data_IF_685543881800
#
_entry.id   IF_685543881800
#
_cell.length_a   1.000
_cell.length_b   1.000
_cell.length_c   1.000
_cell.angle_alpha   90.00
_cell.angle_beta   90.00
_cell.angle_gamma   90.00
#
_symmetry.space_group_name_H-M   'P 1'
#
loop_
_entity.id
_entity.type
_entity.pdbx_description
1 polymer ?
#
# COMPACT_ATOMS: atom_id res chain seq x y z
N UNK A 1 22.85 13.80 -17.80
CA UNK A 1 21.48 13.30 -18.45
C UNK A 1 21.37 12.46 -17.36
N UNK A 2 20.47 11.96 -17.23
CA UNK A 2 19.69 11.01 -15.58
C UNK A 2 19.24 9.74 -16.74
N UNK A 3 19.33 8.10 -16.69
CA UNK A 3 18.82 6.91 -17.09
C UNK A 3 17.64 6.95 -16.05
N UNK A 4 16.42 6.08 -16.63
CA UNK A 4 15.29 5.79 -15.48
C UNK A 4 15.87 4.71 -14.99
N UNK A 5 15.30 4.82 -13.72
CA UNK A 5 15.83 4.02 -12.84
C UNK A 5 17.03 4.46 -11.57
N UNK A 6 17.61 3.64 -11.30
CA UNK A 6 18.78 4.13 -10.15
C UNK A 6 20.43 4.76 -10.54
N UNK A 7 20.17 6.36 -10.69
CA UNK A 7 21.48 6.99 -11.06
C UNK A 7 22.49 7.78 -9.73
N UNK A 8 23.56 7.07 -9.82
CA UNK A 8 24.74 7.90 -9.13
C UNK A 8 25.07 9.23 -9.29
N UNK A 9 24.37 9.98 -8.32
CA UNK A 9 24.76 11.43 -8.10
C UNK A 9 25.96 11.94 -7.28
N UNK A 10 26.80 13.19 -7.26
CA UNK A 10 27.46 13.60 -6.44
C UNK A 10 27.37 15.01 -6.85
N UNK A 11 27.98 15.79 -5.35
CA UNK A 11 27.76 17.22 -5.33
C UNK A 11 28.96 17.69 -5.72
N UNK A 12 29.50 18.33 -6.91
CA UNK A 12 31.11 18.76 -7.18
C UNK A 12 31.39 19.80 -6.46
N UNK A 13 30.38 20.24 -5.23
CA UNK A 13 30.85 21.29 -4.47
C UNK A 13 32.10 21.02 -3.32
N UNK A 14 32.85 21.85 -2.94
CA UNK A 14 33.85 20.98 -2.27
C UNK A 14 32.91 21.36 -0.46
N UNK A 15 32.06 22.09 0.07
CA UNK A 15 30.90 22.32 1.00
C UNK A 15 29.79 21.35 0.88
N UNK A 16 29.70 20.50 -0.07
CA UNK A 16 28.36 19.66 0.16
C UNK A 16 27.48 20.68 -0.91
N UNK A 17 26.03 19.70 -0.63
CA UNK A 17 24.85 20.89 -1.31
C UNK A 17 23.68 20.16 -0.53
N UNK A 18 22.73 20.83 0.03
CA UNK A 18 21.54 20.22 0.30
C UNK A 18 20.77 19.74 -0.81
N UNK A 19 20.15 18.55 -0.70
CA UNK A 19 18.82 18.37 -1.65
C UNK A 19 17.91 18.93 -2.25
N UNK A 20 17.91 19.97 -1.27
CA UNK A 20 16.62 20.71 -2.13
C UNK A 20 17.11 22.32 -2.99
N UNK A 21 18.77 21.88 -3.20
CA UNK A 21 19.46 22.99 -4.52
C UNK A 21 19.31 21.94 -5.38
N UNK A 22 18.83 20.97 -5.34
CA UNK A 22 19.01 20.30 -6.59
C UNK A 22 17.71 20.79 -7.39
N UNK A 23 17.73 20.76 -9.09
CA UNK A 23 16.99 20.55 -9.80
C UNK A 23 16.84 19.98 -10.61
N UNK A 24 15.55 19.75 -11.12
CA UNK A 24 15.50 18.17 -12.50
C UNK A 24 14.72 19.14 -13.56
N UNK A 25 15.60 18.55 -14.51
CA UNK A 25 15.44 19.32 -15.83
C UNK A 25 14.71 18.55 -16.69
N UNK A 26 13.73 18.51 -17.66
CA UNK A 26 12.91 18.03 -18.41
C UNK A 26 12.39 19.10 -19.35
N UNK A 27 13.34 18.62 -20.70
CA UNK A 27 13.34 19.64 -21.54
C UNK A 27 13.57 21.27 -21.36
N UNK A 28 12.65 21.79 -21.70
CA UNK A 28 12.65 23.16 -20.79
C UNK A 28 12.02 23.46 -19.85
N UNK A 29 11.89 22.66 -19.21
CA UNK A 29 11.25 22.53 -17.70
C UNK A 29 12.01 22.29 -16.72
N UNK A 30 11.89 23.07 -15.52
CA UNK A 30 12.64 22.54 -14.31
C UNK A 30 11.88 23.05 -13.35
N UNK A 31 11.89 21.69 -12.55
CA UNK A 31 11.17 21.73 -11.25
C UNK A 31 11.99 21.82 -10.23
N UNK A 32 11.71 22.14 -8.71
CA UNK A 32 12.11 21.16 -7.37
C UNK A 32 11.70 20.01 -7.56
N UNK A 33 12.72 19.53 -6.39
CA UNK A 33 12.51 17.87 -6.31
C UNK A 33 11.28 17.44 -5.84
N UNK A 34 10.60 18.35 -5.31
CA UNK A 34 8.95 18.22 -4.48
C UNK A 34 8.15 18.53 -5.51
N UNK A 35 8.46 19.36 -6.83
CA UNK A 35 7.48 19.41 -8.18
C UNK A 35 7.72 18.14 -8.66
N UNK A 36 9.22 17.61 -9.10
CA UNK A 36 9.35 16.74 -9.56
C UNK A 36 8.75 15.38 -9.01
N UNK A 37 8.95 15.28 -7.77
CA UNK A 37 8.13 13.96 -6.89
C UNK A 37 6.74 14.17 -7.66
N UNK A 38 6.13 15.27 -7.43
CA UNK A 38 4.50 14.88 -7.68
C UNK A 38 4.03 15.15 -8.47
N UNK A 39 5.30 15.45 -10.03
CA UNK A 39 4.92 15.30 -11.03
C UNK A 39 5.40 13.56 -11.41
N UNK A 40 5.94 13.22 -10.90
CA UNK A 40 5.96 11.62 -11.16
C UNK A 40 6.87 11.15 -11.35
N UNK A 41 8.22 12.35 -11.86
CA UNK A 41 9.21 12.19 -12.48
C UNK A 41 10.77 11.35 -12.04
N UNK A 42 10.94 11.64 -10.37
CA UNK A 42 11.62 11.63 -9.47
C UNK A 42 11.22 10.59 -7.82
N UNK A 43 11.77 9.92 -7.42
CA UNK A 43 11.54 10.03 -6.25
C UNK A 43 12.59 10.61 -4.93
N UNK A 44 11.71 11.22 -4.08
CA UNK A 44 12.02 12.36 -3.63
C UNK A 44 13.55 11.43 -2.08
N UNK A 45 13.77 10.41 -2.21
CA UNK A 45 14.42 9.53 -1.25
C UNK A 45 15.49 9.46 -2.11
N UNK A 46 17.06 10.12 -1.65
CA UNK A 46 18.55 9.98 -1.93
C UNK A 46 19.34 8.93 -0.97
N UNK A 47 19.94 8.25 -1.60
CA UNK A 47 20.69 7.34 -0.66
C UNK A 47 22.55 7.76 -0.84
N UNK A 48 23.27 7.22 -0.25
CA UNK A 48 24.20 6.92 0.36
C UNK A 48 24.45 5.86 1.29
N UNK A 49 25.51 5.02 0.27
CA UNK A 49 25.46 3.44 1.00
C UNK A 49 27.34 3.82 2.08
N UNK A 50 26.79 3.18 2.82
CA UNK A 50 28.29 3.51 4.45
C UNK A 50 28.47 2.20 4.60
N UNK A 51 29.63 2.64 4.06
CA UNK A 51 30.71 1.57 4.18
C UNK A 51 31.37 0.39 5.61
N UNK A 52 30.98 1.96 6.17
CA UNK A 52 31.70 1.27 8.02
C UNK A 52 30.25 0.35 8.30
N UNK A 53 28.64 1.07 8.30
CA UNK A 53 27.38 0.23 8.59
C UNK A 53 26.82 -0.58 8.04
N UNK A 54 27.60 -0.67 6.20
CA UNK A 54 27.46 -1.67 4.97
C UNK A 54 26.15 -1.55 4.90
N UNK A 55 25.35 -0.13 5.09
CA UNK A 55 24.13 0.03 4.77
C UNK A 55 23.87 1.69 4.02
N UNK A 56 22.76 1.72 3.59
CA UNK A 56 22.10 2.82 2.76
C UNK A 56 21.38 3.40 3.89
N UNK A 57 21.29 5.06 3.65
CA UNK A 57 21.15 6.09 4.71
C UNK A 57 20.55 6.79 3.71
N UNK A 58 19.61 7.33 4.12
CA UNK A 58 18.59 8.43 3.41
C UNK A 58 19.37 9.87 3.59
N UNK A 59 19.79 10.56 2.88
CA UNK A 59 20.69 11.93 2.94
C UNK A 59 19.41 13.00 2.51
N UNK A 60 19.83 14.28 3.18
CA UNK A 60 19.22 15.42 2.91
C UNK A 60 20.55 16.26 2.34
N UNK A 61 21.73 16.52 2.75
CA UNK A 61 22.59 16.90 2.65
C UNK A 61 23.75 15.97 1.70
N UNK A 62 23.81 16.61 0.40
CA UNK A 62 24.90 15.57 -0.56
C UNK A 62 26.11 16.16 -0.43
N UNK A 63 27.19 15.59 0.66
CA UNK A 63 28.33 15.76 0.72
C UNK A 63 29.17 15.67 -0.64
N UNK A 64 30.16 16.59 -0.42
CA UNK A 64 31.19 16.96 -1.36
C UNK A 64 31.67 15.59 -2.18
N UNK A 65 32.08 15.13 -3.40
CA UNK A 65 31.96 14.11 -3.85
C UNK A 65 31.94 12.76 -3.88
N UNK A 66 31.07 12.74 -2.86
CA UNK A 66 30.31 11.15 -2.35
C UNK A 66 29.32 11.02 -3.32
N UNK A 67 29.50 9.70 -3.78
CA UNK A 67 28.34 8.99 -4.70
C UNK A 67 27.03 9.04 -3.86
N UNK A 68 25.89 9.15 -4.02
CA UNK A 68 24.19 9.03 -3.63
C UNK A 68 23.49 8.28 -4.36
N UNK A 69 22.69 7.95 -4.28
CA UNK A 69 21.99 7.03 -5.76
C UNK A 69 20.35 8.09 -5.15
N UNK A 70 20.04 8.13 -6.51
CA UNK A 70 18.78 8.88 -7.03
C UNK A 70 17.99 8.23 -8.14
N UNK A 71 16.70 8.20 -7.66
CA UNK A 71 16.20 7.36 -8.53
C UNK A 71 15.45 8.09 -9.69
N UNK A 72 14.60 7.92 -10.60
CA UNK A 72 14.19 8.52 -11.63
C UNK A 72 13.27 7.88 -12.61
N UNK A 73 12.01 7.90 -12.71
CA UNK A 73 10.66 7.51 -13.49
C UNK A 73 10.63 7.51 -14.76
N UNK A 74 11.74 8.36 -15.00
CA UNK A 74 12.16 8.71 -16.86
C UNK A 74 13.19 8.85 -17.25
N UNK A 75 13.64 8.89 -18.45
CA UNK A 75 15.07 8.60 -18.84
C UNK A 75 15.63 9.82 -19.66
N UNK A 76 14.77 10.85 -19.95
CA UNK A 76 15.11 12.27 -20.74
C UNK A 76 14.93 13.46 -19.64
N UNK A 77 15.72 13.17 -18.34
CA UNK A 77 15.99 14.11 -17.17
C UNK A 77 16.82 14.48 -17.03
N UNK A 78 17.92 15.50 -16.73
CA UNK A 78 18.78 16.02 -16.35
C UNK A 78 18.85 16.57 -15.21
N UNK A 79 19.83 16.79 -13.84
CA UNK A 79 20.18 17.40 -13.05
C UNK A 79 20.64 18.53 -12.90
N UNK A 80 20.49 19.82 -12.62
CA UNK A 80 21.07 21.05 -12.18
C UNK A 80 21.58 21.38 -10.69
N UNK A 81 22.77 21.19 -9.82
CA UNK A 81 22.98 21.96 -9.12
C UNK A 81 22.85 23.50 -9.00
N UNK A 82 21.72 23.92 -7.91
CA UNK A 82 21.92 25.78 -7.72
C UNK A 82 22.88 26.11 -6.81
N UNK A 83 23.63 27.19 -7.13
CA UNK A 83 24.88 27.58 -6.02
C UNK A 83 24.01 28.25 -5.22
N UNK A 84 23.79 27.84 -3.78
CA UNK A 84 23.46 28.67 -2.90
C UNK A 84 24.43 29.58 -2.43
N UNK A 85 23.81 30.64 -2.72
CA UNK A 85 24.19 32.38 -2.83
C UNK A 85 24.09 32.66 -0.93
N UNK A 86 25.10 32.79 -0.02
CA UNK A 86 24.51 33.08 1.33
C UNK A 86 23.02 33.69 1.48
N UNK A 87 22.40 34.68 0.89
CA UNK A 87 21.70 35.52 1.20
C UNK A 87 20.55 35.18 0.66
N UNK A 88 20.66 33.96 0.05
CA UNK A 88 18.80 33.76 -0.53
C UNK A 88 18.22 32.45 0.84
N UNK A 89 17.75 33.31 1.58
CA UNK A 89 16.76 32.39 3.08
C UNK A 89 16.00 31.85 3.02
N UNK A 90 15.92 30.74 2.36
CA UNK A 90 14.92 29.83 1.99
C UNK A 90 15.60 28.69 3.39
N UNK A 91 14.95 29.23 4.39
CA UNK A 91 14.52 28.64 5.44
C UNK A 91 13.91 27.00 4.74
N UNK A 92 14.87 26.18 5.09
CA UNK A 92 13.96 24.44 4.69
C UNK A 92 12.58 24.80 5.37
N UNK A 93 11.67 24.51 4.65
CA UNK A 93 10.43 24.06 5.25
C UNK A 93 10.59 22.98 5.96
N UNK A 94 10.57 23.63 7.05
CA UNK A 94 10.33 22.13 8.41
C UNK A 94 9.52 21.40 8.00
N UNK A 95 9.69 19.71 7.60
CA UNK A 95 8.77 18.88 7.49
C UNK A 95 7.79 18.67 8.74
N UNK A 96 6.73 19.22 7.95
CA UNK A 96 5.04 19.40 8.54
C UNK A 96 5.29 17.80 9.08
N UNK A 97 5.50 17.70 10.82
CA UNK A 97 5.33 16.54 11.51
C UNK A 97 4.17 15.76 10.82
N UNK A 98 4.45 14.63 10.43
CA UNK A 98 3.46 13.33 10.54
C UNK A 98 2.51 13.25 11.03
N UNK A 99 1.47 13.81 11.09
CA UNK A 99 0.21 13.94 11.85
C UNK A 99 -0.50 12.41 11.49
N UNK A 100 0.02 11.28 12.83
CA UNK A 100 -0.79 10.05 13.03
C UNK A 100 -2.32 10.37 13.19
N UNK A 101 -3.38 9.82 12.06
CA UNK A 101 -4.73 9.66 12.37
C UNK A 101 -4.81 8.47 11.62
N UNK A 102 -6.51 7.76 11.82
CA UNK A 102 -7.01 6.62 11.61
C UNK A 102 -6.49 6.56 9.82
N UNK A 103 -6.69 7.67 9.30
CA UNK A 103 -6.54 7.13 7.72
C UNK A 103 -4.90 7.87 7.18
N UNK A 104 -4.17 7.52 8.53
CA UNK A 104 -2.70 8.05 8.13
C UNK A 104 -1.59 7.80 8.84
N UNK A 105 -1.28 6.24 9.06
CA UNK A 105 -0.35 6.16 9.80
C UNK A 105 0.70 5.19 8.82
N UNK A 106 1.78 4.54 8.95
CA UNK A 106 2.96 3.70 9.31
C UNK A 106 3.77 3.34 9.84
N UNK A 107 4.14 1.90 9.50
CA UNK A 107 4.77 1.30 11.06
C UNK A 107 6.46 0.56 9.59
N UNK A 108 6.91 0.87 10.39
CA UNK A 108 8.79 0.61 10.00
C UNK A 108 9.05 -0.60 10.24
N UNK A 109 9.75 -1.60 9.53
CA UNK A 109 10.23 -3.03 9.77
C UNK A 109 11.44 -2.81 9.44
N UNK A 110 12.03 -3.46 10.65
CA UNK A 110 13.55 -3.61 10.46
C UNK A 110 13.62 -4.81 10.61
N UNK A 111 14.76 -5.34 9.50
CA UNK A 111 15.65 -6.17 9.63
C UNK A 111 16.68 -6.79 9.76
N UNK A 112 17.07 -7.47 10.32
CA UNK A 112 18.65 -7.57 11.02
C UNK A 112 19.07 -9.31 10.86
N UNK A 113 20.49 -9.64 10.49
CA UNK A 113 21.22 -10.32 10.09
C UNK A 113 22.25 -10.03 10.44
N UNK A 114 23.06 -11.10 11.37
CA UNK A 114 24.65 -10.80 11.66
C UNK A 114 25.12 -9.51 12.01
N UNK A 115 24.45 -8.72 12.24
CA UNK A 115 24.79 -7.03 12.55
C UNK A 115 24.44 -6.40 11.40
N UNK A 116 24.25 -6.65 10.77
CA UNK A 116 23.46 -6.10 9.36
C UNK A 116 22.48 -5.69 9.28
N UNK A 117 21.61 -4.59 9.04
CA UNK A 117 20.65 -3.80 9.40
C UNK A 117 19.70 -3.19 8.17
N UNK A 118 18.66 -3.85 7.56
CA UNK A 118 18.19 -3.18 6.68
C UNK A 118 16.55 -2.27 7.52
N UNK A 119 16.71 -0.87 7.23
CA UNK A 119 15.54 -0.55 8.04
C UNK A 119 14.48 0.88 7.26
N UNK A 120 14.67 0.18 6.43
CA UNK A 120 13.32 1.02 5.19
C UNK A 120 12.66 -0.40 4.54
N UNK A 121 11.80 -0.41 5.35
CA UNK A 121 10.76 -0.84 5.09
C UNK A 121 9.55 -0.58 5.62
N UNK A 122 8.01 0.01 5.07
CA UNK A 122 7.10 0.30 5.20
C UNK A 122 5.94 0.07 5.23
N UNK A 123 5.36 -0.41 6.26
CA UNK A 123 3.83 -0.25 5.26
C UNK A 123 2.49 0.41 6.09
N UNK A 124 1.57 1.03 5.73
CA UNK A 124 0.49 1.26 6.13
C UNK A 124 -0.48 2.21 4.92
N UNK A 125 -1.11 3.39 5.62
CA UNK A 125 -1.90 3.65 4.88
C UNK A 125 -1.86 5.00 5.21
N UNK A 126 -2.55 6.31 3.90
CA UNK A 126 -2.76 7.65 3.75
C UNK A 126 -4.02 7.47 2.95
N UNK A 127 -4.23 8.90 3.67
CA UNK A 127 -5.58 9.66 3.30
C UNK A 127 -5.56 9.77 0.96
N UNK A 128 -4.65 10.19 0.93
CA UNK A 128 -4.36 10.73 -0.57
C UNK A 128 -3.43 9.62 -1.23
N UNK A 129 -3.34 8.25 -0.74
CA UNK A 129 -2.62 7.36 -1.31
C UNK A 129 -3.84 6.00 -1.98
N UNK A 130 -3.61 5.36 -2.68
CA UNK A 130 -4.40 4.11 -3.40
C UNK A 130 -4.32 2.86 -3.07
N UNK A 131 -4.37 1.80 -3.90
CA UNK A 131 -4.15 0.56 -3.74
C UNK A 131 -2.97 0.06 -4.29
N UNK A 132 -3.04 0.75 -5.36
CA UNK A 132 -1.76 0.70 -6.27
C UNK A 132 -0.41 1.79 -5.90
N UNK A 133 0.12 2.23 -7.07
CA UNK A 133 1.46 2.91 -6.36
C UNK A 133 1.51 4.19 -6.94
N UNK A 134 1.77 4.85 -5.74
CA UNK A 134 1.71 6.40 -5.34
C UNK A 134 3.04 7.07 -5.13
N UNK A 135 3.40 7.46 -5.99
CA UNK A 135 4.92 8.16 -5.90
C UNK A 135 5.60 8.61 -4.83
N UNK A 136 4.03 9.84 -4.34
CA UNK A 136 4.28 10.44 -2.92
C UNK A 136 4.70 9.71 -1.55
N UNK A 137 4.48 8.39 -1.81
CA UNK A 137 3.86 7.27 -0.95
C UNK A 137 4.86 5.87 -1.08
N UNK A 138 5.15 5.40 -1.69
CA UNK A 138 5.70 4.37 -2.37
C UNK A 138 6.78 4.25 -2.93
N UNK A 139 8.08 4.33 -2.12
CA UNK A 139 9.36 4.30 -2.02
C UNK A 139 10.15 3.77 -3.06
N UNK A 140 10.91 3.47 -3.61
CA UNK A 140 11.71 2.31 -4.59
C UNK A 140 12.77 2.40 -3.69
N UNK A 141 12.80 0.85 -3.64
CA UNK A 141 14.24 -0.03 -2.64
C UNK A 141 15.21 1.13 -3.01
N UNK A 142 16.40 1.00 -2.28
CA UNK A 142 17.83 1.08 -2.62
C UNK A 142 18.43 -0.35 -3.01
N UNK A 143 19.67 0.42 -3.97
CA UNK A 143 20.24 -0.47 -4.54
C UNK A 143 20.94 -1.75 -3.67
N UNK A 144 20.85 -3.28 -4.25
CA UNK A 144 21.41 -4.12 -3.07
C UNK A 144 22.49 -4.01 -2.53
N UNK A 145 22.47 -4.03 -1.23
CA UNK A 145 24.18 -4.08 -0.71
C UNK A 145 24.77 -4.90 -0.56
N UNK A 146 26.26 -4.39 -1.36
CA UNK A 146 27.57 -5.14 -1.69
C UNK A 146 27.64 -6.04 -0.40
N UNK A 147 27.86 -6.06 0.32
CA UNK A 147 27.86 -6.91 1.43
C UNK A 147 27.68 -8.04 1.40
N UNK A 148 28.38 -9.48 1.63
CA UNK A 148 28.65 -10.55 1.36
C UNK A 148 27.18 -11.13 2.53
N UNK A 149 27.31 -10.90 3.52
CA UNK A 149 25.92 -11.27 4.33
C UNK A 149 24.42 -10.11 4.50
N UNK A 150 24.06 -9.49 3.10
CA UNK A 150 23.04 -8.47 3.20
C UNK A 150 22.10 -9.07 3.83
N UNK A 151 20.98 -8.68 4.43
CA UNK A 151 19.86 -8.68 4.14
C UNK A 151 19.16 -7.52 3.99
N UNK A 152 17.83 -7.62 3.34
CA UNK A 152 16.79 -6.23 2.25
C UNK A 152 15.54 -6.94 2.75
N UNK A 153 14.82 -6.42 2.91
CA UNK A 153 13.29 -6.50 2.90
C UNK A 153 12.67 -5.42 1.75
N UNK A 154 11.64 -6.12 0.91
CA UNK A 154 11.00 -5.47 0.10
C UNK A 154 9.58 -5.71 -0.43
N UNK A 155 8.90 -4.94 -0.56
CA UNK A 155 7.71 -5.45 -1.41
C UNK A 155 8.19 -5.40 -3.02
N UNK A 156 7.46 -6.57 -3.55
CA UNK A 156 7.61 -6.65 -5.11
C UNK A 156 6.34 -6.71 -5.88
N UNK A 157 6.74 -5.03 -6.29
CA UNK A 157 5.24 -4.92 -7.37
C UNK A 157 6.03 -4.92 -8.59
N UNK A 158 5.43 -5.72 -9.10
CA UNK A 158 5.44 -5.55 -10.92
C UNK A 158 4.70 -5.12 -11.63
N UNK A 159 4.86 -4.12 -12.50
CA UNK A 159 4.11 -3.10 -13.02
C UNK A 159 3.92 -1.74 -12.45
N UNK A 160 4.28 -1.81 -11.44
CA UNK A 160 4.08 -0.40 -10.54
C UNK A 160 4.92 0.88 -11.49
N UNK A 161 5.79 0.65 -11.78
CA UNK A 161 6.95 1.58 -12.72
C UNK A 161 7.64 0.43 -13.69
N UNK A 162 7.86 1.30 -15.05
CA UNK A 162 8.98 0.44 -15.96
C UNK A 162 10.40 0.17 -15.62
N UNK A 163 10.66 0.88 -14.05
CA UNK A 163 12.13 1.39 -14.13
C UNK A 163 12.45 0.27 -12.21
N UNK A 164 11.41 -0.16 -11.56
CA UNK A 164 11.43 -0.55 -10.59
C UNK A 164 10.52 -1.46 -10.09
N UNK A 165 10.67 -2.93 -9.43
CA UNK A 165 9.95 -4.02 -9.03
C UNK A 165 9.94 -3.73 -7.54
N UNK A 166 10.97 -3.44 -6.87
CA UNK A 166 11.47 -3.09 -5.31
C UNK A 166 10.69 -2.18 -4.86
N UNK A 167 10.45 -2.11 -3.68
CA UNK A 167 10.06 -1.03 -3.11
C UNK A 167 10.18 -1.15 -1.53
N UNK A 168 10.30 -0.25 -0.86
CA UNK A 168 10.81 0.56 0.31
C UNK A 168 9.43 0.25 1.08
N UNK A 169 8.03 1.29 0.60
CA UNK A 169 7.11 1.56 0.74
C UNK A 169 6.23 0.94 0.28
N UNK A 170 4.66 0.44 0.85
CA UNK A 170 3.70 0.27 0.57
C UNK A 170 2.52 0.81 1.22
N UNK A 171 1.96 2.09 0.69
CA UNK A 171 1.08 3.00 1.58
C UNK A 171 0.15 2.71 0.67
N UNK A 172 -1.04 1.88 1.13
CA UNK A 172 -2.08 1.75 1.04
C UNK A 172 -3.34 3.33 0.86
N UNK A 173 -4.42 3.02 0.41
CA UNK A 173 -6.28 3.78 1.06
C UNK A 173 -6.18 3.35 2.66
N UNK A 174 -6.56 4.48 2.82
CA UNK A 174 -7.50 3.93 4.34
C UNK A 174 -7.88 3.00 4.37
N UNK A 175 -7.69 1.92 6.20
CA UNK A 175 -8.62 0.95 6.13
C UNK A 175 -10.05 1.50 6.49
N UNK A 176 -10.80 1.16 5.75
CA UNK A 176 -12.27 1.40 5.88
C UNK A 176 -13.07 0.43 6.20
N UNK A 177 -14.43 0.78 7.37
CA UNK A 177 -15.52 -0.06 7.67
C UNK A 177 -15.50 -1.61 7.14
N UNK A 178 -14.33 -2.98 7.66
CA UNK A 178 -14.72 -4.11 7.42
C UNK A 178 -13.90 -4.44 6.42
N UNK A 179 -12.96 -3.84 5.40
CA UNK A 179 -11.95 -4.18 4.45
C UNK A 179 -10.93 -4.80 4.97
N UNK A 180 -10.99 -6.13 4.58
CA UNK A 180 -8.99 -6.30 4.84
C UNK A 180 -8.24 -5.71 4.05
N UNK A 181 -7.00 -5.57 4.20
CA UNK A 181 -5.72 -5.57 3.22
C UNK A 181 -4.77 -6.15 3.99
N UNK A 182 -3.88 -6.30 2.88
CA UNK A 182 -2.62 -7.15 2.72
C UNK A 182 -1.40 -6.66 2.24
N UNK A 183 -0.52 -6.78 3.05
CA UNK A 183 0.95 -6.33 2.64
C UNK A 183 1.87 -7.58 2.65
N UNK A 184 2.00 -7.78 1.23
CA UNK A 184 3.28 -9.18 0.90
C UNK A 184 4.57 -8.40 0.73
N UNK A 185 5.52 -9.19 1.52
CA UNK A 185 6.90 -8.67 0.92
C UNK A 185 7.90 -9.43 1.04
N UNK A 186 9.16 -9.50 0.42
CA UNK A 186 10.29 -10.68 0.99
C UNK A 186 11.13 -9.92 1.26
N UNK A 187 12.04 -10.90 2.44
CA UNK A 187 13.71 -10.58 2.83
C UNK A 187 14.11 -11.79 2.14
N UNK A 188 15.57 -10.69 1.18
CA UNK A 188 16.23 -11.87 0.74
C UNK A 188 17.39 -11.52 1.79
N UNK A 189 18.14 -12.58 2.48
CA UNK A 189 19.61 -12.92 2.73
C UNK A 189 20.15 -13.87 2.00
N UNK A 190 21.56 -12.93 2.11
CA UNK A 190 22.51 -13.41 1.46
C UNK A 190 23.09 -14.56 1.58
N UNK A 191 23.11 -14.76 2.95
CA UNK A 191 23.98 -15.88 3.66
C UNK A 191 23.04 -16.37 4.53
N UNK A 192 23.15 -17.94 4.65
CA UNK A 192 23.03 -18.92 5.88
C UNK A 192 22.88 -17.56 7.02
N UNK A 193 21.91 -18.24 8.60
CA UNK A 193 22.07 -17.40 9.70
C UNK A 193 20.73 -17.27 10.22
N UNK A 194 20.42 -16.32 11.59
CA UNK A 194 19.24 -16.03 12.20
C UNK A 194 19.28 -14.79 11.62
N UNK A 195 17.72 -14.68 10.97
CA UNK A 195 17.53 -13.14 11.13
C UNK A 195 16.45 -12.92 12.11
N UNK A 196 15.88 -11.47 11.91
CA UNK A 196 14.94 -10.99 12.98
C UNK A 196 14.54 -9.66 12.09
N UNK A 197 13.20 -9.79 12.13
CA UNK A 197 12.44 -8.92 11.73
C UNK A 197 11.31 -7.96 13.27
N UNK A 198 11.61 -6.72 12.79
CA UNK A 198 11.16 -6.04 14.38
C UNK A 198 9.99 -4.99 13.98
N UNK A 199 9.08 -4.97 14.61
CA UNK A 199 8.24 -3.19 14.31
C UNK A 199 7.87 -3.31 15.92
N UNK A 200 9.01 -2.62 16.51
CA UNK A 200 9.06 -2.59 18.14
C UNK A 200 8.04 -1.20 18.23
N UNK A 201 7.43 -0.08 17.57
CA UNK A 201 6.94 1.19 17.36
C UNK A 201 5.87 0.98 17.02
N UNK A 202 4.81 -0.27 17.02
CA UNK A 202 4.03 -0.51 16.31
C UNK A 202 2.35 0.12 17.03
N UNK A 203 2.73 0.04 18.34
CA UNK A 203 1.79 0.50 19.09
C UNK A 203 1.53 2.30 19.45
N UNK A 204 2.40 2.46 18.70
CA UNK A 204 2.49 4.50 18.52
C UNK A 204 2.44 4.93 17.33
N UNK A 205 2.31 3.94 16.04
CA UNK A 205 2.41 4.21 14.96
C UNK A 205 0.92 3.78 14.34
N UNK A 206 0.23 3.05 14.63
CA UNK A 206 -0.96 2.58 14.52
C UNK A 206 -1.75 3.21 15.61
N UNK A 207 -3.15 4.11 14.75
CA UNK A 207 -3.78 4.86 16.04
C UNK A 207 -4.71 3.97 16.67
N UNK A 208 -5.36 4.02 17.82
CA UNK A 208 -5.83 3.36 18.93
C UNK A 208 -7.40 2.83 18.15
N UNK A 209 -7.98 3.57 17.58
CA UNK A 209 -9.17 3.30 17.24
C UNK A 209 -8.77 2.33 15.56
N UNK A 210 -7.69 2.07 15.23
CA UNK A 210 -7.34 1.31 14.28
C UNK A 210 -7.07 -0.53 14.84
N UNK A 211 -6.35 0.18 16.05
CA UNK A 211 -5.68 -1.34 16.48
C UNK A 211 -7.41 -1.76 17.51
N UNK A 212 -8.05 -0.90 17.77
CA UNK A 212 -9.18 -1.49 18.39
C UNK A 212 -10.37 -2.21 17.34
N UNK A 213 -10.18 -1.68 16.04
CA UNK A 213 -11.23 -2.20 14.64
C UNK A 213 -10.53 -2.72 13.87
N UNK A 214 -9.05 -3.27 14.16
CA UNK A 214 -8.44 -4.38 13.26
C UNK A 214 -7.24 -5.25 14.30
N UNK A 215 -7.30 -6.52 13.96
CA UNK A 215 -5.91 -6.85 13.85
C UNK A 215 -4.79 -7.07 12.62
N UNK A 216 -3.74 -7.22 13.22
CA UNK A 216 -2.71 -7.22 12.18
C UNK A 216 -2.31 -8.36 11.97
N UNK A 217 -1.97 -9.43 11.49
CA UNK A 217 -1.33 -11.18 11.39
C UNK A 217 -0.19 -10.74 10.75
N UNK A 218 0.94 -11.14 11.04
CA UNK A 218 1.96 -11.57 10.32
C UNK A 218 2.04 -12.71 10.00
N UNK A 219 2.74 -13.51 8.64
CA UNK A 219 2.39 -15.05 7.83
C UNK A 219 3.69 -15.05 7.08
N UNK A 220 4.12 -16.08 6.66
CA UNK A 220 5.22 -16.37 6.60
C UNK A 220 5.82 -18.04 6.57
N UNK A 221 7.80 -18.33 6.22
CA UNK A 221 8.27 -19.29 7.00
C UNK A 221 8.12 -19.01 8.07
N UNK A 222 7.90 -20.55 8.62
CA UNK A 222 8.04 -21.14 10.27
C UNK A 222 6.95 -20.53 10.87
N UNK A 223 5.83 -19.54 10.65
CA UNK A 223 4.78 -19.29 11.35
C UNK A 223 3.78 -20.09 10.72
N UNK A 224 3.28 -21.24 11.84
CA UNK A 224 2.22 -21.95 11.49
C UNK A 224 0.89 -21.17 12.08
N UNK A 225 0.66 -20.51 12.76
CA UNK A 225 -0.52 -19.90 13.37
C UNK A 225 -1.00 -18.62 13.19
N UNK A 226 0.10 -18.00 12.35
CA UNK A 226 0.29 -16.18 11.99
C UNK A 226 0.73 -15.36 13.99
N UNK A 227 1.30 -14.64 13.79
CA UNK A 227 1.61 -13.81 14.45
C UNK A 227 0.92 -12.85 14.85
N UNK A 228 0.09 -12.17 16.00
CA UNK A 228 -0.20 -11.04 16.74
C UNK A 228 0.38 -9.47 16.71
N UNK A 229 1.08 -9.27 15.39
CA UNK A 229 1.79 -8.33 15.53
C UNK A 229 1.51 -6.77 16.60
N UNK A 230 0.57 -6.88 16.72
CA UNK A 230 0.33 -6.20 17.87
C UNK A 230 0.12 -6.33 19.61
N UNK A 231 0.50 -8.05 20.01
CA UNK A 231 1.23 -8.26 21.06
C UNK A 231 2.44 -8.64 21.22
N UNK A 232 2.95 -9.26 19.91
CA UNK A 232 4.41 -9.71 19.60
C UNK A 232 5.07 -9.25 18.42
N UNK A 233 6.00 -8.24 19.17
CA UNK A 233 6.69 -6.79 17.86
C UNK A 233 8.31 -7.40 17.28
N UNK A 234 8.67 -8.86 17.50
CA UNK A 234 9.67 -9.15 16.82
C UNK A 234 9.62 -10.61 16.61
N UNK A 235 10.10 -11.00 15.44
CA UNK A 235 9.79 -12.36 15.04
C UNK A 235 11.34 -13.09 14.76
N UNK A 236 11.89 -13.89 14.57
CA UNK A 236 13.09 -14.24 14.64
C UNK A 236 13.09 -16.32 13.93
N UNK A 237 13.82 -15.86 12.67
CA UNK A 237 13.61 -16.98 11.91
C UNK A 237 15.04 -17.40 10.96
N UNK A 238 15.54 -19.40 11.24
CA UNK A 238 17.03 -19.62 10.77
C UNK A 238 16.67 -19.75 9.57
N UNK A 239 17.42 -19.35 8.88
CA UNK A 239 17.90 -19.90 7.01
C UNK A 239 19.45 -20.62 6.93
N UNK A 240 18.73 -21.82 6.22
CA UNK A 240 19.93 -22.70 5.96
C UNK A 240 21.06 -22.02 4.90
N UNK A 241 20.37 -21.46 4.35
CA UNK A 241 21.42 -20.65 2.73
C UNK A 241 20.64 -19.52 2.78
N UNK A 242 21.40 -18.84 1.83
CA UNK A 242 20.97 -17.16 1.38
C UNK A 242 19.68 -17.86 0.26
N UNK A 243 18.64 -16.64 0.26
CA UNK A 243 18.02 -17.49 -0.81
C UNK A 243 16.35 -16.10 -0.19
N UNK A 244 15.11 -15.96 -0.86
CA UNK A 244 14.27 -14.92 -0.80
C UNK A 244 13.09 -15.83 0.21
N UNK A 245 13.08 -14.67 0.72
CA UNK A 245 11.64 -15.27 1.63
C UNK A 245 10.31 -14.54 1.56
N UNK A 246 9.27 -15.23 1.91
CA UNK A 246 8.10 -14.52 1.32
C UNK A 246 7.39 -14.37 2.82
N UNK A 247 6.61 -13.18 3.19
CA UNK A 247 5.60 -12.54 4.38
C UNK A 247 4.93 -11.70 3.81
N UNK A 248 3.75 -11.98 4.30
CA UNK A 248 2.48 -11.13 4.43
C UNK A 248 2.06 -10.67 5.79
N UNK A 249 1.52 -9.53 5.84
CA UNK A 249 0.67 -8.86 6.72
C UNK A 249 -0.53 -8.49 6.36
N UNK A 250 -1.55 -9.27 7.33
CA UNK A 250 -2.78 -8.88 6.89
C UNK A 250 -3.87 -8.22 7.69
N UNK A 251 -4.36 -6.94 7.70
CA UNK A 251 -5.35 -6.47 8.30
C UNK A 251 -6.68 -7.54 8.04
N UNK A 252 -7.42 -7.59 9.62
CA UNK A 252 -8.67 -7.80 9.43
C UNK A 252 -9.47 -7.63 11.07
N UNK A 253 -10.63 -7.03 10.51
CA UNK A 253 -11.61 -6.08 10.96
C UNK A 253 -11.35 -6.69 12.29
N UNK A 254 -11.81 -6.54 13.85
CA UNK A 254 -12.31 -6.93 14.80
C UNK A 254 -13.56 -7.33 15.08
N UNK A 255 -13.90 -8.63 15.98
CA UNK A 255 -15.52 -8.82 15.85
C UNK A 255 -15.95 -9.21 14.63
N UNK A 256 -15.44 -9.17 13.27
CA UNK A 256 -16.26 -9.43 12.66
C UNK A 256 -15.75 -11.06 12.30
N UNK A 257 -14.76 -11.71 12.78
CA UNK A 257 -14.83 -13.21 12.38
C UNK A 257 -16.09 -13.87 13.00
N UNK A 258 -16.93 -13.32 13.91
CA UNK A 258 -17.98 -13.98 14.47
C UNK A 258 -19.29 -13.77 13.61
N UNK A 259 -19.06 -12.70 12.76
CA UNK A 259 -19.61 -12.29 12.10
C UNK A 259 -19.84 -12.81 10.34
N UNK A 260 -18.60 -13.24 10.07
CA UNK A 260 -17.69 -14.27 8.98
C UNK A 260 -18.14 -15.22 8.94
N UNK A 261 -18.22 -15.99 10.34
CA UNK A 261 -18.34 -17.19 10.43
C UNK A 261 -19.95 -17.72 10.91
N UNK A 262 -20.77 -16.39 10.94
CA UNK A 262 -21.86 -16.52 11.07
C UNK A 262 -22.32 -16.63 9.22
N UNK A 263 -21.73 -15.57 8.62
CA UNK A 263 -21.85 -15.48 6.82
C UNK A 263 -23.13 -16.85 6.83
N UNK A 264 -24.22 -16.55 6.32
CA UNK A 264 -24.77 -16.88 5.45
C UNK A 264 -25.10 -16.63 3.61
N UNK A 265 -24.68 -17.09 2.88
CA UNK A 265 -25.66 -16.32 2.01
C UNK A 265 -27.02 -16.03 2.29
N UNK A 266 -27.35 -14.42 1.75
CA UNK A 266 -28.58 -14.06 2.24
C UNK A 266 -28.60 -12.82 1.37
N UNK A 267 -29.92 -12.30 0.61
CA UNK A 267 -30.51 -11.75 -0.15
C UNK A 267 -31.54 -10.90 1.07
N UNK A 268 -31.43 -9.45 1.36
CA UNK A 268 -32.14 -8.70 1.94
C UNK A 268 -33.07 -7.84 1.57
N UNK A 269 -33.54 -7.22 2.22
CA UNK A 269 -35.07 -6.99 2.18
C UNK A 269 -34.60 -5.46 1.42
N UNK A 270 -34.92 -5.17 0.29
CA UNK A 270 -35.08 -4.11 0.25
C UNK A 270 -35.62 -2.60 0.84
N UNK A 271 -34.90 -1.57 1.01
CA UNK A 271 -35.08 -0.54 1.44
C UNK A 271 -34.85 0.75 0.87
N UNK A 272 -35.43 1.90 0.86
CA UNK A 272 -37.37 1.55 1.29
C UNK A 272 -37.93 0.65 0.13
N UNK A 273 -39.34 -0.38 0.36
CA UNK A 273 -40.04 -0.72 0.17
C UNK A 273 -41.13 -0.68 0.85
N UNK A 274 -42.47 -0.22 0.26
CA UNK A 274 -41.74 0.30 -1.39
C UNK A 274 -41.61 1.83 -1.60
N UNK A 275 -40.64 1.83 -2.93
CA UNK A 275 -40.28 3.18 -3.03
C UNK A 275 -40.33 3.71 -4.10
N UNK A 276 -39.68 5.09 -4.47
CA UNK A 276 -39.76 5.90 -5.60
C UNK A 276 -38.47 6.46 -5.47
N UNK A 277 -37.77 7.15 -6.68
CA UNK A 277 -37.68 5.86 -7.94
C UNK A 277 -36.33 4.75 -7.06
N UNK A 278 -35.68 5.09 -6.18
CA UNK A 278 -34.44 4.71 -5.83
C UNK A 278 -34.63 3.53 -4.34
N UNK A 279 -34.19 2.13 -4.70
CA UNK A 279 -34.09 1.72 -3.71
C UNK A 279 -32.55 1.03 -3.15
N UNK A 280 -32.06 0.65 -2.24
CA UNK A 280 -30.62 -0.58 -2.07
C UNK A 280 -31.12 -1.74 -1.35
N UNK A 281 -30.40 -2.80 -1.60
CA UNK A 281 -30.81 -4.20 -2.19
C UNK A 281 -29.30 -4.57 -1.28
N UNK A 282 -29.43 -5.31 0.16
CA UNK A 282 -28.10 -5.83 0.59
C UNK A 282 -28.10 -6.78 0.85
N UNK A 283 -26.81 -7.93 0.42
CA UNK A 283 -26.86 -9.13 0.30
C UNK A 283 -25.43 -9.53 0.98
N UNK A 284 -25.33 -10.76 1.62
CA UNK A 284 -24.67 -11.30 2.17
C UNK A 284 -23.76 -12.70 1.14
N UNK A 285 -22.23 -12.98 1.29
CA UNK A 285 -21.89 -13.86 0.52
C UNK A 285 -20.80 -14.66 1.19
N UNK A 286 -20.66 -16.17 1.05
CA UNK A 286 -20.16 -16.38 2.47
C UNK A 286 -18.61 -17.84 1.69
N UNK A 287 -19.03 -17.28 0.48
CA UNK A 287 -17.26 -17.99 -0.31
C UNK A 287 -17.23 -16.86 -1.32
N UNK A 288 -15.74 -17.06 -1.54
CA UNK A 288 -15.42 -16.19 -3.15
C UNK A 288 -16.15 -17.23 -4.11
N UNK A 289 -16.38 -16.46 -5.35
CA UNK A 289 -17.16 -16.80 -6.13
C UNK A 289 -17.99 -15.71 -6.97
N UNK A 290 -18.49 -16.48 -8.33
CA UNK A 290 -19.06 -15.49 -9.10
C UNK A 290 -20.71 -15.25 -8.99
N UNK A 291 -20.90 -14.06 -8.53
CA UNK A 291 -21.85 -13.55 -8.23
C UNK A 291 -22.63 -12.30 -8.96
N UNK A 292 -24.36 -12.95 -9.29
CA UNK A 292 -25.20 -12.59 -10.10
C UNK A 292 -26.65 -11.95 -9.59
N UNK A 293 -26.98 -10.87 -9.34
CA UNK A 293 -28.14 -10.25 -8.54
C UNK A 293 -28.61 -9.22 -10.07
N UNK A 294 -29.77 -10.16 -10.00
CA UNK A 294 -30.91 -9.50 -11.31
C UNK A 294 -31.98 -9.13 -10.66
N UNK A 295 -33.17 -8.21 -11.28
CA UNK A 295 -34.43 -7.91 -11.52
C UNK A 295 -35.01 -8.27 -12.57
N UNK A 296 -36.47 -8.87 -12.52
CA UNK A 296 -37.42 -9.37 -13.49
C UNK A 296 -38.92 -8.70 -12.78
N UNK A 297 -39.18 -8.63 -14.19
CA UNK A 297 -40.66 -8.03 -14.01
C UNK A 297 -41.56 -9.83 -13.67
N UNK A 298 -42.89 -9.69 -13.48
CA UNK A 298 -43.70 -10.37 -13.02
C UNK A 298 -44.14 -11.78 -13.73
N UNK A 299 -43.21 -11.09 -15.35
CA UNK A 299 -43.51 -12.32 -16.48
C UNK A 299 -42.39 -13.16 -15.94
N UNK A 300 -41.14 -12.93 -15.29
CA UNK A 300 -40.15 -13.28 -15.42
C UNK A 300 -38.94 -12.87 -15.89
N UNK A 301 -39.31 -12.26 -17.01
CA UNK A 301 -37.98 -11.52 -18.19
C UNK A 301 -37.16 -10.64 -17.08
N UNK A 302 -36.16 -10.20 -17.70
CA UNK A 302 -34.93 -10.05 -16.96
C UNK A 302 -34.85 -8.38 -17.35
N UNK A 303 -35.10 -7.97 -16.05
CA UNK A 303 -35.09 -6.43 -16.36
C UNK A 303 -34.07 -5.44 -16.24
N UNK A 304 -32.74 -5.57 -15.47
CA UNK A 304 -31.63 -5.41 -15.41
C UNK A 304 -30.55 -6.47 -14.53
N UNK A 305 -29.56 -6.36 -14.67
CA UNK A 305 -28.61 -6.92 -14.03
C UNK A 305 -27.62 -6.30 -13.27
N UNK A 306 -27.95 -6.04 -12.02
CA UNK A 306 -27.32 -5.17 -10.72
C UNK A 306 -25.93 -5.81 -10.31
N UNK A 307 -25.20 -7.10 -10.19
CA UNK A 307 -24.40 -7.31 -9.95
C UNK A 307 -23.71 -8.61 -11.03
N UNK A 308 -22.98 -9.00 -11.24
CA UNK A 308 -22.54 -9.64 -11.82
C UNK A 308 -21.19 -9.99 -12.32
N UNK A 309 -20.41 -9.85 -11.16
CA UNK A 309 -18.88 -10.37 -10.73
C UNK A 309 -18.18 -10.85 -9.46
N UNK A 310 -16.76 -11.31 -9.71
CA UNK A 310 -16.57 -12.59 -8.71
C UNK A 310 -15.99 -11.53 -7.63
N UNK A 311 -16.90 -12.28 -6.33
CA UNK A 311 -16.93 -11.49 -5.01
C UNK A 311 -16.39 -12.25 -3.71
N UNK A 312 -15.93 -11.74 -3.20
CA UNK A 312 -14.75 -12.59 -1.72
C UNK A 312 -16.14 -12.42 -0.85
N UNK A 313 -15.80 -13.32 0.60
CA UNK A 313 -16.75 -13.77 2.04
C UNK A 313 -16.98 -12.14 2.13
N UNK A 314 -18.44 -11.59 2.17
CA UNK A 314 -18.72 -10.33 2.88
C UNK A 314 -20.06 -10.04 2.61
N UNK A 315 -20.39 -8.38 3.29
CA UNK A 315 -21.68 -7.63 2.93
C UNK A 315 -21.33 -6.99 2.04
N UNK A 316 -22.59 -6.79 1.16
CA UNK A 316 -22.52 -6.13 0.40
C UNK A 316 -23.98 -5.15 0.26
N UNK A 317 -23.72 -3.87 -0.76
CA UNK A 317 -24.63 -2.97 -0.41
C UNK A 317 -25.12 -2.75 -2.27
N UNK A 318 -25.74 -2.53 -2.82
CA UNK A 318 -26.40 -1.84 -4.11
C UNK A 318 -27.77 -1.69 -4.48
N UNK A 319 -26.99 0.23 -5.25
CA UNK A 319 -28.40 0.86 -5.46
C UNK A 319 -29.10 0.58 -6.60
N UNK A 320 -30.70 0.37 -6.37
CA UNK A 320 -31.22 -0.05 -7.87
C UNK A 320 -32.05 1.87 -8.11
N UNK A 321 -31.94 2.16 -9.42
CA UNK A 321 -32.61 3.10 -9.89
C UNK A 321 -33.69 2.69 -10.76
N UNK A 322 -34.86 3.43 -10.84
CA UNK A 322 -35.46 3.00 -11.54
C UNK A 322 -36.74 3.82 -11.79
N UNK A 323 -36.05 4.98 -12.34
CA UNK A 323 -36.74 6.00 -12.97
C UNK A 323 -37.27 5.51 -14.15
N UNK A 324 -37.08 4.81 -15.04
CA UNK A 324 -37.21 4.81 -16.32
C UNK A 324 -38.97 3.44 -16.60
N UNK A 325 -39.09 2.61 -15.36
CA UNK A 325 -39.96 1.51 -15.36
C UNK A 325 -41.06 1.41 -14.34
N UNK A 326 -42.14 1.03 -15.54
CA UNK A 326 -43.45 1.25 -14.59
C UNK A 326 -44.06 1.27 -12.86
N UNK A 327 -44.66 1.69 -12.69
CA UNK A 327 -45.28 1.34 -11.16
C UNK A 327 -45.33 -0.07 -10.77
N UNK A 328 -45.06 -0.85 -10.10
CA UNK A 328 -45.87 -2.26 -9.91
C UNK A 328 -44.65 -3.27 -9.09
N UNK A 329 -45.31 -4.37 -9.05
CA UNK A 329 -44.10 -5.43 -8.27
C UNK A 329 -43.15 -5.66 -9.45
N UNK A 330 -42.04 -5.83 -8.76
CA UNK A 330 -40.66 -6.82 -9.34
C UNK A 330 -40.06 -7.51 -8.68
N UNK A 331 -39.15 -8.41 -9.03
CA UNK A 331 -38.48 -9.82 -8.44
C UNK A 331 -37.20 -9.51 -8.50
N UNK A 332 -36.71 -9.68 -7.42
CA UNK A 332 -35.19 -10.01 -7.72
C UNK A 332 -34.13 -10.96 -6.95
N UNK A 333 -33.31 -11.58 -7.73
CA UNK A 333 -32.86 -12.74 -7.26
C UNK A 333 -31.09 -12.65 -7.45
N UNK A 334 -30.59 -13.11 -6.17
CA UNK A 334 -29.09 -13.61 -5.53
C UNK A 334 -29.00 -14.61 -6.24
N UNK A 335 -27.72 -15.23 -7.14
CA UNK A 335 -27.03 -16.40 -7.18
C UNK A 335 -26.07 -16.61 -7.21
N UNK A 336 -25.28 -17.08 -6.46
CA UNK A 336 -23.68 -17.34 -6.39
C UNK A 336 -24.02 -19.38 -6.32
N UNK A 337 -23.11 -19.88 -7.38
CA UNK A 337 -23.07 -21.44 -7.58
C UNK A 337 -24.32 -22.29 -7.62
N UNK A 338 -24.65 -22.90 -6.67
CA UNK A 338 -26.01 -23.70 -6.30
C UNK A 338 -26.96 -22.69 -5.72
N UNK A 339 -26.23 -21.57 -4.80
CA UNK A 339 -26.60 -20.93 -4.07
C UNK A 339 -27.78 -19.72 -4.78
N UNK A 340 -28.91 -19.75 -4.36
CA UNK A 340 -30.10 -18.56 -4.82
C UNK A 340 -30.71 -18.28 -3.87
N UNK A 341 -31.20 -16.79 -3.58
CA UNK A 341 -32.75 -16.21 -2.62
C UNK A 341 -33.32 -15.44 -3.87
N UNK A 342 -34.67 -15.20 -3.28
CA UNK A 342 -35.64 -15.04 -4.44
C UNK A 342 -36.12 -13.43 -3.40
N UNK A 343 -36.32 -12.24 -3.45
CA UNK A 343 -37.65 -10.95 -3.01
C UNK A 343 -38.46 -10.60 -3.76
N UNK A 344 -39.28 -9.79 -3.43
CA UNK A 344 -40.19 -8.94 -4.03
C UNK A 344 -39.64 -7.39 -3.67
N UNK A 345 -39.67 -6.25 -4.46
CA UNK A 345 -39.73 -4.54 -4.61
C UNK A 345 -40.63 -4.49 -5.20
N UNK A 346 -41.40 -3.45 -4.85
CA UNK A 346 -42.36 -2.68 -5.59
C UNK A 346 -42.44 -0.71 -5.46
N UNK A 347 -42.38 -0.97 -6.81
CA UNK A 347 -42.11 0.73 -7.61
C UNK A 347 -43.39 1.50 -7.57
N UNK A 348 -43.52 2.50 -6.65
CA UNK A 348 -44.42 3.78 -6.45
C UNK A 348 -44.62 4.37 -7.58
#
# INVERSE_FOLDING_TARGET
>A
ALAGGWNLIASPFTGGSPKTNLRILQGENTYTIEEAVTAGLVQSPVYKYVTATKQYEVVTNLAAWDGNWFFTNASDLSVKYLFATPSDGISPKKDEPFEITPSNWFVDILSEMNGIKDKYLAFGTNELATDGFDNSFDYVKAPISPAANAIESYFLQSGWTNFATRFASNIQAPLLNGVNKSWSFKVYAKAAGSFKLSWLDILNRIPQEIRNAYSFTLRGPGISSGIDMLTQTVYEFNVTAGGTYSFVINSSPVGVEDELMNLSFKLGQNYPNPFNPSTTINYAIKETGLVSLKIYDVLGNEVVTLVNDVKQPGQYEVKFEASNLPSGTYIYKLVQGKNSEIKKLMLL
#
